data_IF_712053897916
#
_entry.id   IF_712053897916
#
_cell.length_a   1.000
_cell.length_b   1.000
_cell.length_c   1.000
_cell.angle_alpha   90.00
_cell.angle_beta   90.00
_cell.angle_gamma   90.00
#
_symmetry.space_group_name_H-M   'P 1'
#
loop_
_entity.id
_entity.type
_entity.pdbx_description
1 polymer ?
#
# COMPACT_ATOMS: atom_id res chain seq x y z
N UNK A 1 6.50 10.16 -3.63
CA UNK A 1 5.57 9.47 -2.96
C UNK A 1 5.94 8.20 -2.05
N UNK A 2 6.86 7.08 -2.33
CA UNK A 2 6.94 6.41 -1.26
C UNK A 2 8.60 6.47 -1.07
N UNK A 3 9.69 7.24 -1.87
CA UNK A 3 10.86 7.17 -1.90
C UNK A 3 11.57 7.65 -0.32
N UNK A 4 10.65 8.23 0.64
CA UNK A 4 11.41 8.69 1.90
C UNK A 4 11.30 7.54 2.89
N UNK A 5 10.66 6.41 2.08
CA UNK A 5 10.06 5.18 3.28
C UNK A 5 11.69 4.30 3.65
N UNK A 6 11.84 4.79 4.92
CA UNK A 6 12.88 3.97 5.68
C UNK A 6 12.78 2.42 5.31
N UNK A 7 13.76 1.41 4.56
CA UNK A 7 13.90 -0.13 4.45
C UNK A 7 13.10 0.04 3.22
N UNK A 8 12.29 0.99 2.47
CA UNK A 8 11.75 0.27 1.53
C UNK A 8 13.15 0.38 0.52
N UNK A 9 13.54 0.24 -0.93
CA UNK A 9 14.25 0.37 -1.72
C UNK A 9 13.72 1.44 -2.75
N UNK A 10 14.67 1.98 -3.10
CA UNK A 10 13.79 3.02 -4.37
C UNK A 10 13.11 2.42 -5.65
N UNK A 11 13.61 0.97 -5.98
CA UNK A 11 12.66 0.24 -6.77
C UNK A 11 11.47 -0.43 -6.21
N UNK A 12 11.50 -0.61 -5.02
CA UNK A 12 10.16 -1.03 -4.27
C UNK A 12 9.43 0.51 -4.46
N UNK A 13 9.97 1.64 -3.81
CA UNK A 13 8.94 2.58 -4.18
C UNK A 13 8.93 3.16 -4.84
N UNK A 14 9.25 2.81 -6.11
CA UNK A 14 9.02 2.97 -7.58
C UNK A 14 7.67 2.00 -7.89
N UNK A 15 7.86 0.95 -7.50
CA UNK A 15 7.02 -0.33 -7.90
C UNK A 15 5.53 0.11 -7.12
N UNK A 16 5.22 0.67 -6.06
CA UNK A 16 4.49 0.43 -5.16
C UNK A 16 3.95 2.26 -5.78
N UNK A 17 4.21 3.02 -6.50
CA UNK A 17 3.90 3.96 -7.13
C UNK A 17 3.11 3.88 -8.02
N UNK A 18 4.11 3.00 -9.20
CA UNK A 18 3.26 2.59 -9.99
C UNK A 18 1.60 1.41 -9.83
N UNK A 19 1.78 1.08 -8.68
CA UNK A 19 0.81 0.16 -8.18
C UNK A 19 -0.86 1.42 -8.13
N UNK A 20 -0.14 2.11 -7.04
CA UNK A 20 -1.18 3.02 -6.96
C UNK A 20 -1.99 3.54 -8.15
N UNK A 21 -1.03 4.08 -9.15
CA UNK A 21 -1.70 4.39 -10.19
C UNK A 21 -2.17 3.80 -11.01
N UNK A 22 -2.24 2.58 -11.28
CA UNK A 22 -2.83 0.87 -11.83
C UNK A 22 -3.96 1.20 -10.90
N UNK A 23 -4.48 1.34 -9.42
CA UNK A 23 -4.99 0.83 -8.43
C UNK A 23 -6.40 2.13 -8.36
N UNK A 24 -5.81 3.31 -8.51
CA UNK A 24 -6.73 4.88 -9.12
C UNK A 24 -8.12 4.47 -10.05
N UNK A 25 -8.12 4.23 -11.39
CA UNK A 25 -9.00 4.38 -12.09
C UNK A 25 -9.89 3.11 -11.61
N UNK A 26 -9.29 1.47 -11.16
CA UNK A 26 -9.85 0.39 -10.36
C UNK A 26 -10.88 0.99 -9.09
N UNK A 27 -10.42 2.02 -8.41
CA UNK A 27 -11.13 2.81 -7.35
C UNK A 27 -11.95 3.10 -7.63
N UNK A 28 -11.97 4.00 -8.81
CA UNK A 28 -12.96 4.98 -9.48
C UNK A 28 -14.31 4.26 -10.01
N UNK A 29 -13.96 3.01 -10.74
CA UNK A 29 -14.79 2.47 -11.64
C UNK A 29 -15.63 1.24 -10.88
N UNK A 30 -14.71 0.62 -10.00
CA UNK A 30 -15.20 -0.44 -9.49
C UNK A 30 -15.33 -0.59 -7.98
N UNK A 31 -14.65 0.49 -7.41
CA UNK A 31 -14.62 0.79 -6.08
C UNK A 31 -13.14 -0.35 -4.86
N UNK A 32 -13.72 -0.07 -3.76
CA UNK A 32 -12.63 -0.73 -2.97
C UNK A 32 -12.17 -2.30 -2.98
N UNK A 33 -13.51 -2.66 -3.44
CA UNK A 33 -13.66 -4.61 -3.26
C UNK A 33 -12.62 -5.31 -4.19
N UNK A 34 -12.88 -4.42 -5.42
CA UNK A 34 -11.75 -4.67 -6.71
C UNK A 34 -10.52 -4.43 -6.71
N UNK A 35 -10.09 -3.41 -5.85
CA UNK A 35 -8.77 -3.02 -5.35
C UNK A 35 -8.18 -4.11 -4.65
N UNK A 36 -8.93 -4.52 -3.38
CA UNK A 36 -8.41 -5.39 -2.70
C UNK A 36 -8.13 -6.78 -3.51
N UNK A 37 -9.12 -6.98 -4.54
CA UNK A 37 -8.50 -8.50 -5.40
C UNK A 37 -7.88 -8.46 -6.45
N UNK A 38 -7.76 -6.85 -6.74
CA UNK A 38 -6.01 -6.76 -7.22
C UNK A 38 -4.93 -6.95 -6.71
N UNK A 39 -4.72 -6.63 -5.95
CA UNK A 39 -3.52 -6.82 -4.61
C UNK A 39 -3.59 -8.14 -4.46
N UNK A 40 -4.58 -9.06 -4.01
CA UNK A 40 -4.62 -10.09 -3.57
C UNK A 40 -4.17 -11.10 -5.14
N UNK A 41 -4.46 -10.72 -5.98
CA UNK A 41 -4.29 -11.46 -7.05
C UNK A 41 -2.33 -11.04 -7.50
N UNK A 42 -2.24 -10.20 -7.23
CA UNK A 42 -0.51 -9.90 -7.40
C UNK A 42 -0.34 -10.75 -6.36
N UNK A 43 -0.33 -11.04 -5.16
CA UNK A 43 0.52 -11.23 -4.15
C UNK A 43 1.17 -10.03 -3.16
N UNK A 44 0.36 -9.15 -3.37
CA UNK A 44 1.02 -8.37 -2.92
C UNK A 44 1.20 -7.98 -0.96
N UNK A 45 1.87 -7.88 -0.93
CA UNK A 45 2.56 -7.99 0.98
C UNK A 45 1.42 -6.86 1.56
N UNK A 46 0.55 -7.56 2.71
CA UNK A 46 -0.34 -7.22 3.76
C UNK A 46 0.24 -5.57 3.94
N UNK A 47 1.61 -5.08 4.33
CA UNK A 47 2.22 -3.89 3.93
C UNK A 47 2.32 -3.34 3.02
N UNK A 48 2.43 -3.71 1.87
CA UNK A 48 2.31 -3.08 0.33
C UNK A 48 0.56 -2.87 0.62
N UNK A 49 0.06 -3.43 0.64
CA UNK A 49 -1.48 -3.48 0.63
C UNK A 49 -2.37 -1.84 1.05
N UNK A 50 -1.90 -2.04 2.02
CA UNK A 50 -2.03 -1.31 3.23
C UNK A 50 -1.59 -0.12 2.73
N UNK A 51 -0.87 -0.11 2.34
CA UNK A 51 0.07 1.51 1.72
C UNK A 51 -0.43 2.07 0.64
N UNK A 52 -0.87 1.02 -0.37
CA UNK A 52 -1.34 1.61 -1.64
C UNK A 52 -2.69 2.21 -1.19
N UNK A 53 -3.32 1.22 -0.29
CA UNK A 53 -5.29 1.76 -0.31
C UNK A 53 -5.29 2.98 0.38
N UNK A 54 -4.16 3.26 1.00
CA UNK A 54 -3.88 4.41 2.18
C UNK A 54 -3.39 5.75 1.14
N UNK A 55 -2.69 5.59 -0.06
CA UNK A 55 -2.27 6.46 -1.08
C UNK A 55 -3.54 6.64 -1.68
N UNK A 56 -4.37 5.64 -1.99
CA UNK A 56 -5.20 5.88 -2.86
C UNK A 56 -6.41 6.77 -1.74
N UNK A 57 -6.53 6.60 -0.74
CA UNK A 57 -7.51 7.28 0.47
C UNK A 57 -6.96 8.70 0.81
N UNK A 58 -5.93 9.01 0.10
CA UNK A 58 -5.44 10.50 0.31
C UNK A 58 -4.64 10.33 1.57
N UNK A 59 -4.82 9.54 2.34
CA UNK A 59 -4.58 9.81 3.87
C UNK A 59 -3.12 9.82 4.27
N UNK A 60 -2.22 10.57 3.46
CA UNK A 60 -1.10 10.79 3.57
C UNK A 60 -0.77 11.63 5.29
N UNK A 61 -1.28 11.73 6.34
CA UNK A 61 -0.64 12.38 7.54
C UNK A 61 -0.45 11.50 8.20
N UNK A 62 -0.53 10.37 7.88
CA UNK A 62 0.66 8.77 9.03
C UNK A 62 1.90 8.49 7.93
N UNK A 63 3.05 8.84 8.15
CA UNK A 63 3.92 8.23 7.75
C UNK A 63 3.71 6.85 7.93
N UNK A 64 4.27 6.01 6.85
CA UNK A 64 3.76 4.58 6.32
C UNK A 64 5.25 3.89 7.41
N UNK A 65 6.01 4.63 7.85
CA UNK A 65 6.68 3.79 9.09
C UNK A 65 6.39 3.61 10.38
N UNK A 66 4.93 4.51 10.35
CA UNK A 66 3.98 4.09 11.64
C UNK A 66 3.37 3.04 11.58
N UNK A 67 2.75 2.86 10.30
CA UNK A 67 2.07 1.82 9.80
C UNK A 67 2.73 0.77 9.71
N UNK A 68 4.06 0.46 9.06
CA UNK A 68 4.70 -0.51 8.95
C UNK A 68 5.16 -1.11 10.54
N UNK A 69 5.26 0.15 11.60
CA UNK A 69 5.92 -0.57 13.21
C UNK A 69 4.86 -0.88 13.32
N UNK A 70 3.57 -0.35 13.27
CA UNK A 70 2.14 -0.83 14.04
C UNK A 70 2.20 -2.00 13.28
N UNK A 71 2.09 -2.38 12.32
CA UNK A 71 1.88 -4.03 11.77
C UNK A 71 2.99 -4.88 11.97
N UNK A 72 4.32 -4.63 12.20
CA UNK A 72 5.25 -5.41 12.52
C UNK A 72 5.54 -5.53 14.05
N UNK A 73 4.80 -4.42 14.99
CA UNK A 73 4.93 -4.68 16.30
C UNK A 73 3.70 -5.68 16.48
N UNK A 74 2.23 -5.48 16.24
CA UNK A 74 1.13 -6.05 16.49
C UNK A 74 1.34 -7.74 15.69
N UNK A 75 0.74 -7.92 17.01
CA UNK A 75 1.56 -9.71 17.14
C UNK A 75 0.03 -10.06 16.70
N UNK A 76 -0.01 -10.15 15.40
CA UNK A 76 -1.20 -10.50 14.17
C UNK A 76 -0.45 -11.90 13.31
N UNK A 77 1.17 -12.29 13.30
CA UNK A 77 1.75 -13.38 12.99
C UNK A 77 1.43 -14.15 14.07
N UNK A 78 0.33 -14.91 14.35
CA UNK A 78 -0.21 -16.17 14.89
C UNK A 78 -0.91 -17.26 14.00
#
# INVERSE_FOLDING_TARGET
MFDDVIGLSPEDAAHWTALVEQCRPILENNGMDAVQTFLAERNVGIIQAIAITRALLGKAETPLRDVIEIVATSTARK
#
